data_IF_569091379464
#
_entry.id   IF_569091379464
#
_cell.length_a   1.000
_cell.length_b   1.000
_cell.length_c   1.000
_cell.angle_alpha   90.00
_cell.angle_beta   90.00
_cell.angle_gamma   90.00
#
_symmetry.space_group_name_H-M   'P 1'
#
loop_
_entity.id
_entity.type
_entity.pdbx_description
1 polymer ?
#
# COMPACT_ATOMS: atom_id res chain seq x y z
N UNK A 1 -0.34 -18.95 11.81
CA UNK A 1 -0.16 -17.33 11.66
C UNK A 1 -1.19 -16.34 12.68
N UNK A 2 -0.36 -15.27 13.38
CA UNK A 2 -0.88 -14.13 13.73
C UNK A 2 -1.98 -13.39 12.91
N UNK A 3 -2.96 -13.25 13.49
CA UNK A 3 -3.73 -11.53 12.63
C UNK A 3 -3.93 -10.74 13.41
N UNK A 4 -3.03 -9.47 12.64
CA UNK A 4 -3.27 -8.22 13.14
C UNK A 4 -4.19 -7.30 12.90
N UNK A 5 -5.00 -6.77 13.37
CA UNK A 5 -6.34 -5.48 12.81
C UNK A 5 -5.46 -4.18 12.57
N UNK A 6 -5.54 -4.05 11.79
CA UNK A 6 -5.29 -2.80 11.04
C UNK A 6 -6.64 -1.83 10.67
N UNK A 7 -6.39 -0.79 11.23
CA UNK A 7 -7.83 0.36 10.89
C UNK A 7 -6.92 1.36 10.20
N UNK A 8 -7.38 1.81 9.32
CA UNK A 8 -6.98 3.06 8.72
C UNK A 8 -8.59 4.21 8.40
N UNK A 9 -8.03 5.42 8.35
CA UNK A 9 -9.20 6.11 8.02
C UNK A 9 -9.03 6.17 6.42
N UNK A 10 -10.19 6.77 5.77
CA UNK A 10 -10.62 6.76 4.58
C UNK A 10 -11.95 8.03 4.63
N UNK A 11 -11.47 8.87 3.50
CA UNK A 11 -12.63 9.73 3.04
C UNK A 11 -13.80 9.16 3.13
N UNK A 12 -14.63 9.45 3.24
CA UNK A 12 -16.21 8.75 2.67
C UNK A 12 -17.15 8.23 1.48
N UNK A 13 -16.06 9.44 0.05
CA UNK A 13 -16.13 8.62 -1.21
C UNK A 13 -15.23 7.77 -1.20
N UNK A 14 -14.28 7.39 -0.65
CA UNK A 14 -13.54 6.09 -0.86
C UNK A 14 -13.77 5.13 -0.21
N UNK A 15 -14.69 5.41 0.52
CA UNK A 15 -15.29 4.18 1.25
C UNK A 15 -16.36 3.49 0.35
N UNK A 16 -17.46 4.96 -0.39
CA UNK A 16 -18.16 4.01 -1.33
C UNK A 16 -17.38 3.47 -2.50
N UNK A 17 -16.27 4.05 -3.16
CA UNK A 17 -15.66 3.38 -4.21
C UNK A 17 -15.17 1.76 -3.92
N UNK A 18 -14.37 1.81 -2.82
CA UNK A 18 -14.27 0.43 -2.43
C UNK A 18 -15.39 -0.69 -2.69
N UNK A 19 -16.43 -0.35 -1.88
CA UNK A 19 -17.95 -1.07 -1.90
C UNK A 19 -17.82 -1.46 -2.99
N UNK A 20 -18.03 -0.52 -4.07
CA UNK A 20 -18.49 -1.06 -5.12
C UNK A 20 -17.89 -1.73 -5.80
N UNK A 21 -16.56 -1.66 -5.92
CA UNK A 21 -15.50 -2.14 -6.63
C UNK A 21 -15.30 -3.87 -6.25
N UNK A 22 -15.89 -4.21 -4.64
CA UNK A 22 -15.66 -5.09 -3.82
C UNK A 22 -16.88 -6.01 -4.44
N UNK A 23 -18.22 -4.84 -4.45
CA UNK A 23 -19.49 -5.68 -5.06
C UNK A 23 -19.22 -6.33 -6.61
N UNK A 24 -18.71 -5.41 -7.54
CA UNK A 24 -18.26 -5.74 -8.46
C UNK A 24 -17.40 -7.11 -8.83
N UNK A 25 -16.86 -7.44 -7.90
CA UNK A 25 -16.04 -8.52 -7.78
C UNK A 25 -16.20 -9.57 -6.99
N UNK A 26 -17.71 -9.60 -6.67
CA UNK A 26 -18.00 -10.41 -5.37
C UNK A 26 -17.34 -10.57 -4.12
N UNK A 27 -16.49 -9.54 -4.10
CA UNK A 27 -15.75 -9.96 -2.48
C UNK A 27 -16.18 -9.07 -1.60
N UNK A 28 -15.90 -9.71 -0.03
CA UNK A 28 -16.07 -8.78 1.15
C UNK A 28 -15.14 -7.58 1.08
N UNK A 29 -15.88 -6.15 1.70
CA UNK A 29 -14.97 -5.26 1.54
C UNK A 29 -13.40 -5.98 2.48
N UNK A 30 -13.22 -6.35 3.01
CA UNK A 30 -12.04 -7.02 3.54
C UNK A 30 -10.80 -7.60 3.08
N UNK A 31 -11.51 -8.73 2.59
CA UNK A 31 -10.84 -9.65 0.88
C UNK A 31 -10.63 -8.14 -0.05
N UNK A 32 -11.57 -7.43 -0.81
CA UNK A 32 -10.90 -6.66 -1.74
C UNK A 32 -9.78 -5.81 -1.19
N UNK A 33 -9.84 -4.93 0.01
CA UNK A 33 -8.63 -4.58 0.62
C UNK A 33 -7.46 -5.12 0.70
N UNK A 34 -7.24 -6.01 1.43
CA UNK A 34 -6.56 -7.15 2.03
C UNK A 34 -5.86 -7.09 0.04
N UNK A 35 -6.71 -7.77 -0.61
CA UNK A 35 -6.00 -8.34 -1.86
C UNK A 35 -4.97 -7.17 -2.81
N UNK A 36 -6.06 -5.62 -2.33
CA UNK A 36 -5.35 -4.32 -3.14
C UNK A 36 -4.60 -4.08 -2.49
N UNK A 37 -4.07 -4.61 -1.10
CA UNK A 37 -2.89 -3.87 -0.20
C UNK A 37 -1.68 -5.11 -0.92
N UNK A 38 -2.23 -6.36 -0.95
CA UNK A 38 -1.19 -7.53 -1.30
C UNK A 38 -0.44 -7.17 -2.90
N UNK A 39 -0.97 -7.06 -3.98
CA UNK A 39 -0.98 -6.60 -5.07
C UNK A 39 -0.06 -5.07 -5.04
N UNK A 40 -0.53 -4.22 -4.43
CA UNK A 40 -0.10 -3.14 -4.40
C UNK A 40 1.64 -3.31 -3.64
N UNK A 41 1.88 -3.90 -2.52
CA UNK A 41 3.11 -4.36 -1.70
C UNK A 41 3.81 -5.08 -3.20
N UNK A 42 3.06 -5.95 -3.77
CA UNK A 42 4.09 -6.64 -3.91
C UNK A 42 4.62 -5.77 -5.86
N UNK A 43 3.93 -4.80 -6.04
CA UNK A 43 4.24 -3.64 -7.69
C UNK A 43 5.68 -3.12 -6.93
N UNK A 44 5.08 -2.37 -5.21
CA UNK A 44 5.73 -1.73 -4.93
C UNK A 44 7.57 -2.21 -4.49
N UNK A 45 7.15 -3.64 -3.83
CA UNK A 45 8.90 -4.27 -3.63
C UNK A 45 9.59 -4.40 -5.20
N UNK A 46 8.75 -4.84 -6.22
CA UNK A 46 9.63 -5.20 -7.15
C UNK A 46 10.17 -3.68 -8.06
N UNK A 47 9.48 -2.77 -8.04
CA UNK A 47 10.05 -1.44 -8.33
C UNK A 47 11.38 -0.97 -7.23
N UNK A 48 10.65 -0.92 -5.53
CA UNK A 48 12.26 -0.80 -4.90
C UNK A 48 13.35 -1.42 -5.06
N UNK A 49 12.87 -3.02 -5.13
CA UNK A 49 14.25 -4.10 -5.71
C UNK A 49 15.10 -3.77 -7.19
N UNK A 50 13.93 -3.71 -7.97
CA UNK A 50 14.35 -2.63 -9.57
C UNK A 50 15.38 -1.77 -9.33
N UNK A 51 15.19 -0.90 -8.54
CA UNK A 51 15.58 0.77 -8.22
C UNK A 51 16.96 0.61 -7.62
N UNK A 52 17.06 -0.29 -6.36
CA UNK A 52 18.21 -0.83 -5.72
C UNK A 52 19.42 -1.27 -7.01
N UNK A 53 19.13 -2.21 -7.85
CA UNK A 53 19.40 -2.92 -8.69
C UNK A 53 19.97 -1.61 -10.35
N UNK A 54 19.71 -0.84 -9.82
CA UNK A 54 19.93 1.08 -10.71
C UNK A 54 20.60 1.25 -10.33
N UNK A 55 22.72 1.80 -11.13
CA UNK A 55 23.57 2.00 -10.30
C UNK A 55 23.26 3.70 -10.37
N UNK A 56 21.94 4.11 -10.53
CA UNK A 56 22.09 5.55 -11.09
C UNK A 56 20.70 6.29 -9.53
N UNK A 57 19.82 5.07 -9.37
CA UNK A 57 18.94 5.54 -8.23
C UNK A 57 19.66 5.11 -7.12
N UNK A 58 20.80 4.21 -6.73
CA UNK A 58 21.47 4.33 -5.60
C UNK A 58 21.49 5.54 -4.81
N UNK A 59 22.10 6.73 -5.64
CA UNK A 59 22.39 7.93 -4.62
C UNK A 59 21.68 8.67 -4.48
N UNK A 60 20.18 8.47 -4.76
CA UNK A 60 18.86 9.39 -4.67
C UNK A 60 18.43 8.87 -3.65
N UNK A 61 18.35 7.26 -2.69
CA UNK A 61 17.88 7.02 -1.87
C UNK A 61 18.60 7.19 -0.30
N UNK A 62 19.92 7.76 -0.93
CA UNK A 62 20.44 8.78 0.60
C UNK A 62 19.86 10.01 1.21
N UNK A 63 18.63 9.87 1.30
CA UNK A 63 17.39 11.00 1.20
C UNK A 63 17.40 11.00 3.18
N UNK A 64 18.06 11.85 3.69
CA UNK A 64 17.80 11.86 4.96
C UNK A 64 16.82 12.19 5.65
N UNK A 65 15.25 11.99 5.30
CA UNK A 65 14.15 12.61 5.71
C UNK A 65 13.47 11.75 5.80
N UNK A 66 13.90 10.64 6.52
CA UNK A 66 12.81 9.86 7.12
C UNK A 66 11.96 10.30 8.23
N UNK A 67 12.63 11.18 9.27
CA UNK A 67 11.97 11.56 10.40
C UNK A 67 10.83 12.12 10.44
N UNK A 68 10.26 12.81 9.18
CA UNK A 68 9.27 13.46 9.00
C UNK A 68 7.37 12.66 9.21
N UNK A 69 7.78 11.74 9.20
CA UNK A 69 6.30 11.16 9.21
C UNK A 69 6.44 10.16 10.73
N UNK A 70 6.55 10.34 11.89
CA UNK A 70 6.65 9.54 12.69
C UNK A 70 5.41 10.62 13.88
N UNK A 71 5.19 11.80 13.45
CA UNK A 71 4.09 12.35 14.33
C UNK A 71 3.09 12.99 13.60
N UNK A 72 2.33 11.70 13.00
CA UNK A 72 0.66 12.08 12.47
C UNK A 72 0.00 11.50 12.96
#
# INVERSE_FOLDING_TARGET
MERIRVAIDVPRDLRRKIRLAAAQREMSLNEYVREALAKQVAEDLVEALQAVEDPVLSDLWDNQHDDVYDTL
#
